data_IF_131240193689
#
_entry.id   IF_131240193689
#
_cell.length_a   1.000
_cell.length_b   1.000
_cell.length_c   1.000
_cell.angle_alpha   90.00
_cell.angle_beta   90.00
_cell.angle_gamma   90.00
#
_symmetry.space_group_name_H-M   'P 1'
#
loop_
_entity.id
_entity.type
_entity.pdbx_description
1 polymer ?
#
# COMPACT_ATOMS: atom_id res chain seq x y z
N UNK A 1 15.86 -16.72 -42.87
CA UNK A 1 15.54 -15.46 -42.17
C UNK A 1 14.36 -15.93 -41.29
N UNK A 2 13.77 -16.27 -40.76
CA UNK A 2 12.39 -15.87 -39.40
C UNK A 2 12.45 -15.14 -38.98
N UNK A 3 11.29 -14.33 -40.20
CA UNK A 3 10.50 -12.99 -39.21
C UNK A 3 9.71 -13.06 -38.05
N UNK A 4 10.34 -12.50 -36.86
CA UNK A 4 9.96 -12.99 -35.78
C UNK A 4 8.86 -11.54 -35.48
N UNK A 5 7.87 -12.04 -36.04
CA UNK A 5 6.23 -11.23 -35.88
C UNK A 5 6.19 -11.05 -34.54
N UNK A 6 6.67 -9.40 -34.28
CA UNK A 6 6.39 -8.73 -32.88
C UNK A 6 5.05 -9.33 -32.51
N UNK A 7 4.90 -9.79 -31.41
CA UNK A 7 3.93 -9.79 -30.67
C UNK A 7 2.87 -8.58 -30.51
N UNK A 8 1.36 -7.82 -30.79
CA UNK A 8 1.19 -6.76 -30.75
C UNK A 8 0.80 -6.56 -29.34
N UNK A 9 1.24 -7.21 -28.46
CA UNK A 9 1.54 -7.13 -27.05
C UNK A 9 2.37 -6.35 -26.64
N UNK A 10 3.93 -6.99 -27.45
CA UNK A 10 5.56 -6.26 -27.21
C UNK A 10 5.56 -5.12 -28.13
N UNK A 11 4.63 -4.73 -28.82
CA UNK A 11 4.12 -3.58 -29.77
C UNK A 11 3.63 -2.46 -28.60
N UNK A 12 2.75 -2.88 -28.28
CA UNK A 12 1.97 -1.65 -27.25
C UNK A 12 2.67 -1.32 -26.05
N UNK A 13 3.52 -2.62 -25.51
CA UNK A 13 4.48 -1.80 -24.13
C UNK A 13 5.62 -1.32 -24.67
N UNK A 14 5.90 -1.69 -26.07
CA UNK A 14 7.26 -0.87 -26.26
C UNK A 14 7.18 0.67 -26.44
N UNK A 15 5.29 0.86 -27.30
CA UNK A 15 5.07 2.59 -27.37
C UNK A 15 4.74 3.36 -26.45
N UNK A 16 4.37 2.50 -25.31
CA UNK A 16 3.84 2.63 -23.97
C UNK A 16 5.12 3.38 -23.29
N UNK A 17 6.17 2.56 -23.27
CA UNK A 17 7.81 2.87 -22.91
C UNK A 17 8.21 4.25 -23.64
N UNK A 18 8.03 4.09 -24.33
CA UNK A 18 8.66 5.12 -25.33
C UNK A 18 7.71 6.21 -24.92
N UNK A 19 7.02 6.66 -24.02
CA UNK A 19 6.08 7.94 -23.86
C UNK A 19 6.11 7.83 -22.43
N UNK A 20 7.04 6.74 -21.74
CA UNK A 20 7.25 7.35 -20.46
C UNK A 20 6.77 6.37 -19.29
N UNK A 21 6.11 4.98 -19.97
CA UNK A 21 5.94 4.05 -18.86
C UNK A 21 4.44 4.59 -18.42
N UNK A 22 3.72 3.14 -17.93
CA UNK A 22 2.64 3.41 -16.59
C UNK A 22 2.78 3.63 -15.25
N UNK A 23 2.80 4.71 -14.94
CA UNK A 23 2.84 4.48 -13.30
C UNK A 23 1.68 3.70 -12.32
N UNK A 24 1.98 2.85 -11.73
CA UNK A 24 0.93 1.81 -11.04
C UNK A 24 1.34 2.70 -9.47
N UNK A 25 0.56 3.36 -9.24
CA UNK A 25 0.36 4.52 -7.73
C UNK A 25 0.32 4.12 -6.88
N UNK A 26 -0.38 2.37 -6.58
CA UNK A 26 -1.44 1.96 -5.46
C UNK A 26 -1.63 0.46 -5.70
N UNK A 27 -0.61 -0.38 -5.07
CA UNK A 27 -0.74 -1.81 -4.67
C UNK A 27 -0.45 -2.03 -3.15
N UNK A 28 -0.70 -3.69 -3.56
CA UNK A 28 -0.20 -4.10 -2.34
C UNK A 28 0.50 -5.47 -2.67
N UNK A 29 1.86 -4.92 -2.59
CA UNK A 29 2.77 -6.26 -3.03
C UNK A 29 3.54 -7.17 -1.93
N UNK A 30 3.03 -6.57 -0.82
CA UNK A 30 3.92 -7.67 0.40
C UNK A 30 2.68 -8.99 0.34
N UNK A 31 1.45 -8.96 0.07
CA UNK A 31 0.40 -9.73 -0.07
C UNK A 31 0.18 -10.21 -0.96
N UNK A 32 1.16 -9.65 -2.04
CA UNK A 32 0.56 -10.15 -3.91
C UNK A 32 0.71 -11.82 -3.92
N UNK A 33 0.13 -12.56 -4.28
CA UNK A 33 -0.26 -13.93 -4.32
C UNK A 33 -0.10 -14.80 -3.63
N UNK A 34 -0.92 -14.41 -2.27
CA UNK A 34 -1.56 -14.67 -1.15
C UNK A 34 -3.09 -15.59 -1.45
N UNK A 35 -3.86 -15.24 -2.63
CA UNK A 35 -5.26 -15.96 -2.48
C UNK A 35 -4.82 -17.32 -3.94
N UNK A 36 -4.76 -18.36 -3.14
CA UNK A 36 -5.12 -19.87 -3.57
C UNK A 36 -6.76 -20.04 -3.89
N UNK A 37 -7.07 -20.74 -4.84
CA UNK A 37 -7.95 -21.22 -5.00
C UNK A 37 -8.69 -21.76 -3.99
N UNK A 38 -8.34 -22.53 -3.45
CA UNK A 38 -8.78 -22.93 -1.55
C UNK A 38 -9.19 -22.14 -0.56
N UNK A 39 -8.18 -20.88 -0.79
CA UNK A 39 -8.85 -19.40 -0.17
C UNK A 39 -9.98 -18.89 -0.92
N UNK A 40 -9.96 -19.02 -2.38
CA UNK A 40 -11.22 -17.65 -2.24
C UNK A 40 -12.21 -18.45 -2.07
N UNK A 41 -12.55 -19.41 -1.59
CA UNK A 41 -14.34 -19.79 -1.24
C UNK A 41 -14.36 -19.07 0.36
N UNK A 42 -13.51 -18.60 0.97
CA UNK A 42 -13.21 -18.54 2.18
C UNK A 42 -13.24 -17.09 2.45
N UNK A 43 -12.58 -16.10 1.67
CA UNK A 43 -12.71 -14.89 1.34
C UNK A 43 -13.78 -14.69 0.92
N UNK A 44 -14.86 -15.14 -0.25
CA UNK A 44 -16.14 -14.62 -0.79
C UNK A 44 -17.10 -14.50 0.60
N UNK A 45 -17.05 -15.48 1.07
CA UNK A 45 -18.18 -15.50 2.54
C UNK A 45 -17.55 -14.99 3.94
N UNK A 46 -16.44 -13.99 3.74
CA UNK A 46 -15.75 -13.46 4.91
C UNK A 46 -16.30 -11.91 4.73
N UNK A 47 -16.59 -11.70 6.30
CA UNK A 47 -16.76 -9.80 6.48
C UNK A 47 -15.48 -9.34 6.38
N UNK A 48 -15.06 -7.88 6.61
CA UNK A 48 -13.76 -7.38 6.27
C UNK A 48 -13.27 -7.63 7.39
N UNK A 49 -13.21 -7.72 8.59
CA UNK A 49 -12.57 -8.27 9.96
C UNK A 49 -12.28 -9.35 9.29
N UNK A 50 -12.67 -10.90 8.98
CA UNK A 50 -12.30 -11.59 8.86
C UNK A 50 -11.00 -11.82 7.58
N UNK A 51 -11.26 -10.96 6.73
CA UNK A 51 -10.55 -10.60 5.98
C UNK A 51 -9.07 -9.99 6.13
N UNK A 52 -9.19 -9.15 7.29
CA UNK A 52 -7.85 -8.81 8.38
C UNK A 52 -7.82 -10.09 9.06
N UNK A 53 -8.21 -10.78 8.95
CA UNK A 53 -7.47 -11.87 9.99
C UNK A 53 -6.94 -12.75 9.18
N UNK A 54 -7.27 -13.30 8.05
CA UNK A 54 -6.32 -13.70 7.25
C UNK A 54 -5.62 -13.40 6.73
N UNK A 55 -5.44 -11.75 6.32
CA UNK A 55 -4.34 -11.04 6.08
C UNK A 55 -3.12 -11.65 7.65
N UNK A 56 -3.48 -10.93 8.54
CA UNK A 56 -2.96 -11.38 9.88
C UNK A 56 -2.24 -12.77 9.63
N UNK A 57 -2.68 -13.66 9.30
CA UNK A 57 -2.22 -15.32 9.16
C UNK A 57 -1.41 -15.48 8.58
N UNK A 58 -1.28 -14.87 7.11
CA UNK A 58 -0.29 -14.54 5.91
C UNK A 58 0.57 -14.21 6.43
N UNK A 59 0.82 -12.43 7.71
CA UNK A 59 1.68 -11.57 7.58
C UNK A 59 2.78 -12.97 8.79
N UNK A 60 2.31 -13.62 9.90
CA UNK A 60 2.35 -14.15 10.91
C UNK A 60 3.54 -15.26 10.43
N UNK A 61 3.31 -16.32 9.32
CA UNK A 61 3.53 -17.15 8.91
C UNK A 61 4.70 -16.77 7.69
N UNK A 62 4.81 -15.54 6.93
CA UNK A 62 5.30 -15.25 6.11
C UNK A 62 6.72 -14.71 6.31
N UNK A 63 7.89 -15.46 5.91
CA UNK A 63 9.66 -14.96 6.34
C UNK A 63 9.80 -13.88 5.53
N UNK A 64 11.04 -13.16 5.53
CA UNK A 64 11.63 -12.01 4.64
C UNK A 64 11.84 -12.74 3.19
N UNK A 65 11.79 -13.76 3.20
CA UNK A 65 12.27 -14.69 2.12
C UNK A 65 11.01 -14.30 1.31
N UNK A 66 9.93 -15.09 1.68
CA UNK A 66 8.64 -15.00 1.38
C UNK A 66 8.25 -13.60 0.78
N UNK A 67 7.79 -12.96 1.95
CA UNK A 67 7.57 -11.55 1.11
C UNK A 67 8.97 -10.97 -0.09
N UNK A 68 10.39 -11.26 0.04
CA UNK A 68 11.28 -10.81 -0.91
C UNK A 68 10.32 -11.32 -2.77
N UNK A 69 10.25 -12.85 -2.21
CA UNK A 69 9.68 -13.29 -3.40
C UNK A 69 8.67 -13.32 -3.68
N UNK A 70 7.63 -12.35 -3.32
CA UNK A 70 6.46 -11.39 -3.93
C UNK A 70 6.31 -10.50 -4.66
N UNK A 71 7.40 -9.78 -3.76
CA UNK A 71 7.93 -8.23 -4.49
C UNK A 71 8.49 -8.63 -5.74
N UNK A 72 9.43 -9.78 -6.23
CA UNK A 72 10.20 -9.55 -7.05
C UNK A 72 8.94 -10.00 -8.28
N UNK A 73 8.25 -10.98 -7.87
CA UNK A 73 7.04 -11.41 -8.78
C UNK A 73 6.14 -10.59 -9.03
N UNK A 74 5.64 -9.43 -8.01
CA UNK A 74 4.61 -7.74 -8.69
C UNK A 74 5.43 -7.03 -9.67
N UNK A 75 6.38 -6.90 -9.59
CA UNK A 75 7.85 -6.08 -9.77
C UNK A 75 8.04 -6.89 -11.24
N UNK A 76 8.54 -7.98 -11.52
CA UNK A 76 8.47 -8.16 -12.89
C UNK A 76 6.83 -8.42 -13.93
N UNK A 77 5.68 -8.43 -13.14
CA UNK A 77 4.86 -8.39 -13.70
C UNK A 77 4.76 -6.75 -14.22
N UNK A 78 4.72 -6.01 -13.12
CA UNK A 78 4.44 -4.62 -13.67
C UNK A 78 5.16 -4.31 -14.65
N UNK A 79 6.51 -4.74 -14.64
CA UNK A 79 7.78 -4.23 -15.83
C UNK A 79 7.32 -4.72 -17.15
N UNK A 80 6.92 -6.12 -16.79
CA UNK A 80 6.39 -6.66 -18.25
C UNK A 80 5.13 -6.02 -18.58
N UNK A 81 4.51 -5.59 -18.24
CA UNK A 81 3.06 -4.76 -18.79
C UNK A 81 3.84 -3.12 -19.35
N UNK A 82 4.81 -2.87 -19.09
CA UNK A 82 5.58 -1.70 -19.51
C UNK A 82 5.24 -0.02 -18.17
N UNK A 83 4.76 -1.21 -17.26
CA UNK A 83 4.90 0.16 -15.45
C UNK A 83 6.77 0.60 -15.33
N UNK A 84 7.10 1.79 -15.50
CA UNK A 84 8.46 2.55 -15.00
C UNK A 84 7.98 2.98 -13.95
N UNK A 85 7.12 2.77 -12.90
CA UNK A 85 7.01 3.92 -11.42
C UNK A 85 5.96 2.85 -10.88
N UNK A 86 6.55 2.07 -9.90
CA UNK A 86 5.33 1.83 -8.88
C UNK A 86 5.82 1.64 -7.41
N UNK A 87 4.14 2.51 -6.64
CA UNK A 87 4.12 2.58 -5.84
C UNK A 87 3.22 1.71 -4.89
N UNK A 88 3.67 0.99 -3.48
CA UNK A 88 2.99 -0.24 -3.14
C UNK A 88 3.52 0.35 -1.47
N UNK A 89 1.96 -0.28 -0.90
CA UNK A 89 2.06 0.21 0.54
C UNK A 89 2.59 -0.91 0.87
N UNK A 90 3.16 -1.36 2.21
CA UNK A 90 4.02 -2.58 3.00
C UNK A 90 3.23 -2.51 4.24
N UNK A 91 3.14 -3.56 4.45
CA UNK A 91 2.42 -3.27 6.45
C UNK A 91 3.58 -3.89 7.44
N UNK A 92 3.61 -2.69 8.24
CA UNK A 92 4.59 -3.03 9.75
C UNK A 92 4.24 -2.72 10.46
N UNK A 93 3.40 -3.70 11.28
CA UNK A 93 3.04 -3.46 12.20
C UNK A 93 3.39 -4.76 13.40
N UNK A 94 2.64 -5.21 14.78
CA UNK A 94 3.17 -5.91 15.58
C UNK A 94 3.43 -7.16 15.40
N UNK A 95 2.35 -7.69 13.81
CA UNK A 95 2.55 -9.14 13.37
C UNK A 95 3.56 -9.33 12.39
N UNK A 96 3.82 -8.62 11.82
CA UNK A 96 5.04 -9.24 10.04
C UNK A 96 6.26 -8.29 11.04
N UNK A 97 6.38 -6.94 11.91
CA UNK A 97 7.23 -6.23 12.19
C UNK A 97 7.89 -5.56 10.95
N UNK A 98 9.49 -5.57 10.98
CA UNK A 98 9.99 -5.16 9.42
C UNK A 98 10.34 -5.85 8.49
N UNK A 99 9.78 -7.15 8.61
CA UNK A 99 10.10 -7.94 7.77
C UNK A 99 9.84 -8.13 6.27
N UNK A 100 8.35 -7.19 5.72
CA UNK A 100 7.79 -6.89 4.83
C UNK A 100 9.04 -6.00 4.10
N UNK A 101 9.12 -4.91 5.00
CA UNK A 101 10.08 -3.58 4.31
C UNK A 101 11.06 -3.82 4.33
N UNK A 102 12.00 -4.55 4.76
CA UNK A 102 13.38 -5.36 4.44
C UNK A 102 13.32 -6.05 3.25
N UNK A 103 12.19 -6.99 3.06
CA UNK A 103 12.12 -7.25 2.08
C UNK A 103 11.97 -6.59 0.86
N UNK A 104 11.32 -5.51 0.59
CA UNK A 104 11.18 -4.56 -0.34
C UNK A 104 12.15 -3.59 -0.47
N UNK A 105 12.88 -3.41 0.51
CA UNK A 105 14.47 -2.76 -0.02
C UNK A 105 15.34 -3.41 -0.88
N UNK A 106 15.22 -4.62 -0.28
CA UNK A 106 15.77 -5.64 -0.99
C UNK A 106 15.69 -5.96 -2.38
N UNK A 107 14.81 -5.82 -2.25
CA UNK A 107 14.13 -6.17 -3.89
C UNK A 107 14.31 -4.54 -4.60
N UNK A 108 14.00 -3.52 -4.26
CA UNK A 108 14.43 -1.98 -4.51
C UNK A 108 15.83 -2.12 -5.28
N UNK A 109 17.01 -2.71 -4.24
CA UNK A 109 18.12 -2.56 -5.00
C UNK A 109 18.45 -3.30 -6.03
N UNK A 110 18.11 -4.40 -6.06
CA UNK A 110 17.67 -5.58 -7.19
C UNK A 110 17.08 -4.71 -8.61
N UNK A 111 15.86 -4.02 -8.61
CA UNK A 111 15.19 -3.30 -9.19
C UNK A 111 15.54 -1.92 -9.83
N UNK A 112 16.31 -1.39 -8.88
CA UNK A 112 16.62 0.01 -9.11
C UNK A 112 17.06 0.48 -10.72
N UNK A 113 17.53 -0.27 -11.48
CA UNK A 113 17.88 0.22 -12.74
C UNK A 113 16.64 0.17 -13.96
N UNK A 114 15.50 -0.53 -13.24
CA UNK A 114 14.49 -1.47 -14.16
C UNK A 114 13.17 -0.54 -14.05
N UNK A 115 12.73 -0.42 -12.60
CA UNK A 115 11.46 0.80 -12.32
C UNK A 115 11.84 1.41 -11.20
N UNK A 116 11.19 2.38 -11.26
CA UNK A 116 11.38 3.01 -9.46
C UNK A 116 10.12 2.79 -8.62
N UNK A 117 10.78 2.23 -7.35
CA UNK A 117 10.10 1.17 -6.73
C UNK A 117 10.08 2.61 -5.31
N UNK A 118 8.12 2.96 -4.91
CA UNK A 118 8.07 3.90 -4.04
C UNK A 118 7.21 3.47 -2.90
N UNK A 119 7.43 3.22 -1.66
CA UNK A 119 6.74 2.48 -0.26
C UNK A 119 6.28 3.37 0.25
N UNK A 120 5.12 3.04 0.90
CA UNK A 120 3.98 3.54 2.18
C UNK A 120 3.92 2.41 2.92
N UNK A 121 4.21 3.17 4.27
CA UNK A 121 3.55 2.27 5.21
C UNK A 121 2.31 2.02 5.44
N UNK A 122 2.14 0.79 5.39
CA UNK A 122 0.42 0.59 6.31
C UNK A 122 0.11 -0.22 7.39
N UNK A 123 -0.55 0.36 8.63
CA UNK A 123 -0.77 -0.42 9.61
C UNK A 123 -2.15 -1.06 10.13
N UNK A 124 -2.65 -2.07 9.48
CA UNK A 124 -4.36 -2.80 9.58
C UNK A 124 -4.52 -2.91 11.10
N UNK A 125 -3.55 -2.43 12.21
CA UNK A 125 -3.62 -2.51 13.89
C UNK A 125 -4.07 -0.97 13.99
N UNK A 126 -3.74 -0.08 13.63
CA UNK A 126 -4.27 1.59 13.23
C UNK A 126 -2.72 1.88 13.49
N UNK A 127 -2.84 3.19 14.64
CA UNK A 127 -1.83 3.94 15.15
C UNK A 127 -1.97 4.45 16.30
N UNK A 128 -3.00 4.19 17.17
CA UNK A 128 -3.43 4.52 18.76
C UNK A 128 -3.28 3.75 19.12
N UNK A 129 -2.89 2.51 19.22
CA UNK A 129 -2.79 1.39 20.28
C UNK A 129 -1.22 1.12 20.16
N UNK A 130 -0.58 1.43 21.43
CA UNK A 130 0.74 1.40 21.89
C UNK A 130 1.86 0.68 21.07
N UNK A 131 1.32 -0.73 20.92
CA UNK A 131 2.33 -1.56 20.22
C UNK A 131 2.63 -1.25 18.39
N UNK A 132 1.22 -0.88 18.04
CA UNK A 132 1.00 -0.37 16.60
C UNK A 132 1.82 0.91 16.47
N UNK A 133 1.39 1.59 17.25
CA UNK A 133 1.94 3.57 17.00
C UNK A 133 3.33 2.97 16.85
N UNK A 134 4.40 2.42 17.62
CA UNK A 134 5.55 1.75 18.05
C UNK A 134 5.98 1.97 16.49
N UNK A 135 5.12 0.40 15.58
CA UNK A 135 5.79 0.10 14.70
C UNK A 135 5.19 0.77 13.32
N UNK A 136 4.42 1.21 13.92
CA UNK A 136 4.24 2.89 13.06
C UNK A 136 5.31 4.10 12.79
N UNK A 137 5.61 4.10 14.11
CA UNK A 137 6.50 5.43 14.10
C UNK A 137 8.00 4.97 13.43
N UNK A 138 8.43 3.15 13.83
CA UNK A 138 9.55 2.70 12.64
C UNK A 138 9.30 2.89 11.41
N UNK A 139 8.36 2.33 11.29
CA UNK A 139 8.22 2.27 9.84
C UNK A 139 8.04 3.53 8.83
N UNK A 140 7.47 4.40 9.80
CA UNK A 140 7.78 6.24 9.06
C UNK A 140 8.82 6.32 8.98
N UNK A 141 10.52 5.83 8.96
CA UNK A 141 11.71 6.38 9.08
C UNK A 141 11.55 5.64 7.88
N UNK A 142 11.52 4.63 7.25
CA UNK A 142 11.56 3.09 6.42
C UNK A 142 10.85 3.69 5.17
N UNK A 143 10.01 4.84 4.66
CA UNK A 143 9.21 4.42 3.74
C UNK A 143 9.54 6.28 2.90
N UNK A 144 8.82 5.98 1.63
CA UNK A 144 9.35 7.18 0.77
C UNK A 144 7.78 8.17 0.72
N UNK A 145 6.76 7.67 1.49
CA UNK A 145 5.16 8.12 1.69
C UNK A 145 4.44 7.39 3.30
N UNK A 146 4.11 8.36 4.09
CA UNK A 146 2.98 8.30 5.32
C UNK A 146 2.10 7.28 4.37
N UNK A 147 1.58 5.97 4.71
CA UNK A 147 0.38 5.63 4.38
C UNK A 147 -0.12 5.49 5.81
N UNK A 148 -2.06 5.20 5.77
CA UNK A 148 -2.35 4.55 6.98
C UNK A 148 -3.96 4.12 6.48
N UNK A 149 -4.63 3.99 7.95
CA UNK A 149 -5.87 3.25 7.46
C UNK A 149 -6.91 3.70 8.70
N UNK A 150 -7.41 4.84 9.34
CA UNK A 150 -7.57 5.87 10.03
C UNK A 150 -8.93 4.97 10.43
N UNK A 151 -9.85 4.32 9.81
CA UNK A 151 -10.86 3.29 9.51
C UNK A 151 -10.67 2.31 11.06
N UNK A 152 -9.44 1.64 10.97
CA UNK A 152 -8.98 0.77 11.78
C UNK A 152 -9.66 1.46 13.42
N UNK A 153 -8.62 3.09 13.38
CA UNK A 153 -8.96 3.28 14.72
C UNK A 153 -10.14 3.60 15.35
N UNK A 154 -10.75 4.37 14.20
CA UNK A 154 -11.99 4.51 14.42
C UNK A 154 -12.88 3.41 15.28
N UNK A 155 -12.74 2.03 14.24
CA UNK A 155 -13.65 1.00 14.83
C UNK A 155 -13.33 0.10 16.13
N UNK A 156 -12.25 0.59 16.47
CA UNK A 156 -11.23 -0.40 17.82
C UNK A 156 -11.58 0.68 18.62
N UNK A 157 -11.75 2.54 18.57
CA UNK A 157 -11.38 3.44 20.14
C UNK A 157 -12.22 4.65 19.76
N UNK A 158 -13.03 4.83 18.39
CA UNK A 158 -13.40 5.96 17.80
C UNK A 158 -12.79 7.18 17.68
N UNK A 159 -11.93 7.25 17.71
CA UNK A 159 -10.26 7.77 17.43
C UNK A 159 -9.91 7.80 16.12
N UNK A 160 -11.03 7.89 15.04
CA UNK A 160 -10.56 7.81 13.45
C UNK A 160 -9.67 8.98 13.20
N UNK A 161 -10.29 10.32 13.46
CA UNK A 161 -9.81 11.58 13.47
C UNK A 161 -8.19 11.75 13.97
N UNK A 162 -7.76 11.94 15.46
CA UNK A 162 -6.69 11.81 16.09
C UNK A 162 -5.83 10.39 15.11
N UNK A 163 -6.19 9.75 14.88
CA UNK A 163 -5.19 8.70 13.86
C UNK A 163 -5.03 9.92 12.27
N UNK A 164 -6.01 10.17 11.76
CA UNK A 164 -5.58 11.17 10.96
C UNK A 164 -4.96 12.59 11.25
N UNK A 165 -5.03 13.09 12.45
CA UNK A 165 -3.86 13.95 12.97
C UNK A 165 -2.36 13.47 13.12
N UNK A 166 -2.13 12.33 13.55
CA UNK A 166 -1.19 10.93 13.83
C UNK A 166 -0.58 11.06 12.56
N UNK A 167 -1.09 10.70 11.24
CA UNK A 167 -0.64 10.50 10.21
C UNK A 167 -0.22 11.61 8.89
N UNK A 168 -0.46 12.79 9.68
CA UNK A 168 -0.51 13.88 8.66
C UNK A 168 0.65 14.84 9.69
N UNK A 169 0.63 14.95 10.36
CA UNK A 169 2.13 15.03 11.69
C UNK A 169 3.42 14.41 10.40
N UNK A 170 2.86 12.82 10.96
CA UNK A 170 3.72 11.98 10.55
C UNK A 170 4.87 12.46 9.02
N UNK A 171 3.92 12.86 8.29
CA UNK A 171 4.41 13.20 6.95
C UNK A 171 4.80 14.94 6.62
N UNK A 172 4.13 15.58 7.53
CA UNK A 172 4.83 16.77 7.49
C UNK A 172 5.48 17.17 8.37
N UNK A 173 6.31 16.15 9.14
CA UNK A 173 7.26 16.87 9.95
C UNK A 173 8.65 16.09 8.82
N UNK A 174 7.91 15.02 8.19
CA UNK A 174 9.52 14.20 7.27
C UNK A 174 9.52 15.20 5.96
N UNK A 175 8.73 16.12 5.31
CA UNK A 175 8.23 17.00 4.16
C UNK A 175 7.72 15.91 3.31
N UNK A 176 7.18 14.53 3.54
CA UNK A 176 6.41 13.52 2.97
C UNK A 176 5.15 13.34 2.24
N UNK A 177 4.18 12.73 1.16
CA UNK A 177 2.79 12.71 0.98
C UNK A 177 2.51 12.04 1.91
N UNK A 178 1.24 11.73 2.39
CA UNK A 178 -0.02 11.10 2.79
C UNK A 178 -0.61 10.28 2.18
N UNK A 179 -0.83 9.35 2.33
CA UNK A 179 -1.46 8.52 1.11
C UNK A 179 -2.58 7.53 2.24
N UNK A 180 -3.67 7.79 2.03
CA UNK A 180 -4.91 7.75 3.31
C UNK A 180 -6.46 6.65 3.20
N UNK A 181 -6.25 5.14 3.39
CA UNK A 181 -7.28 4.50 3.20
C UNK A 181 -8.33 5.13 3.69
N UNK A 182 -9.49 5.38 2.67
CA UNK A 182 -10.77 6.38 3.40
C UNK A 182 -12.06 5.51 3.09
N UNK A 183 -13.49 5.47 3.45
CA UNK A 183 -14.43 5.20 2.85
C UNK A 183 -14.55 3.86 2.33
N UNK A 184 -13.98 2.69 3.88
CA UNK A 184 -13.81 1.58 3.36
C UNK A 184 -14.82 0.97 3.03
N UNK A 185 -16.39 0.72 3.34
CA UNK A 185 -17.47 0.30 3.07
C UNK A 185 -17.98 0.72 1.60
N UNK A 186 -17.45 1.60 0.74
CA UNK A 186 -18.15 2.04 -0.42
C UNK A 186 -19.93 2.55 -0.19
N UNK A 187 -19.84 3.25 0.59
CA UNK A 187 -20.88 3.69 1.04
C UNK A 187 -21.18 5.53 1.03
N UNK A 188 -22.59 5.89 0.76
CA UNK A 188 -22.35 7.37 0.76
C UNK A 188 -22.95 7.79 1.96
N UNK A 189 -22.86 7.12 2.76
CA UNK A 189 -23.01 7.90 4.34
C UNK A 189 -21.62 8.20 5.08
N UNK A 190 -20.49 7.55 4.51
CA UNK A 190 -19.10 7.56 4.94
C UNK A 190 -18.57 9.34 4.73
N UNK A 191 -18.12 9.43 5.42
CA UNK A 191 -17.39 11.01 5.66
C UNK A 191 -16.08 10.97 5.83
N UNK A 192 -15.01 9.90 5.59
CA UNK A 192 -13.67 10.12 5.64
C UNK A 192 -12.95 10.62 4.96
N UNK A 193 -13.64 10.80 3.79
CA UNK A 193 -12.49 11.64 2.37
C UNK A 193 -12.84 13.00 3.25
N UNK A 194 -14.28 13.42 3.19
CA UNK A 194 -14.31 14.96 3.43
C UNK A 194 -13.64 14.81 5.08
N UNK A 195 -13.65 14.31 6.34
CA UNK A 195 -13.07 14.64 7.48
C UNK A 195 -11.29 14.71 6.89
N UNK A 196 -10.73 13.80 6.10
CA UNK A 196 -9.30 14.03 5.98
C UNK A 196 -9.25 15.21 4.65
N UNK A 197 -9.94 15.80 3.97
CA UNK A 197 -10.01 16.72 3.10
C UNK A 197 -9.80 18.13 4.29
N UNK A 198 -10.60 18.08 5.66
CA UNK A 198 -10.48 19.33 6.47
C UNK A 198 -9.53 19.16 7.31
N UNK A 199 -9.06 17.93 7.61
CA UNK A 199 -7.73 17.67 8.51
C UNK A 199 -6.44 18.19 7.18
N UNK A 200 -6.08 17.96 6.10
CA UNK A 200 -5.57 18.17 5.29
C UNK A 200 -5.35 19.81 5.03
N UNK A 201 -6.44 20.71 5.35
CA UNK A 201 -6.64 21.95 5.28
C UNK A 201 -5.49 22.71 6.67
N UNK A 202 -6.12 21.73 7.93
CA UNK A 202 -6.14 22.53 9.42
C UNK A 202 -4.09 22.16 9.09
N UNK A 203 -3.85 21.41 8.69
CA UNK A 203 -2.62 20.39 8.72
C UNK A 203 -1.38 21.28 7.87
N UNK A 204 -1.74 22.44 6.64
CA UNK A 204 -1.43 22.86 5.50
C UNK A 204 -0.66 21.82 4.85
N UNK A 205 -1.58 20.89 4.37
CA UNK A 205 -0.61 19.79 3.81
C UNK A 205 -1.54 19.65 2.31
N UNK A 206 -1.69 21.06 1.54
CA UNK A 206 -2.47 20.90 0.40
C UNK A 206 -1.60 20.19 -0.27
N UNK A 207 -1.76 19.61 -1.70
CA UNK A 207 -1.02 18.95 -2.24
C UNK A 207 -0.47 18.09 -2.15
N UNK A 208 0.18 17.38 -0.99
CA UNK A 208 0.24 16.51 -0.17
C UNK A 208 0.37 15.45 0.14
N UNK A 209 -1.53 15.02 -0.08
CA UNK A 209 -2.27 14.01 0.90
C UNK A 209 -3.31 13.77 -0.28
N UNK A 210 -2.75 12.49 -0.53
CA UNK A 210 -4.08 11.09 -1.23
C UNK A 210 -4.91 10.35 -0.72
N UNK A 211 -6.27 10.62 -1.10
CA UNK A 211 -7.23 9.99 -0.49
C UNK A 211 -7.56 8.66 -1.44
N UNK A 212 -7.37 7.61 -0.79
CA UNK A 212 -7.34 6.15 -1.46
C UNK A 212 -9.01 5.94 -1.20
N UNK A 213 -9.74 5.20 -2.46
CA UNK A 213 -10.60 5.17 -2.60
C UNK A 213 -11.53 6.29 -2.76
N UNK A 214 -12.15 6.88 -1.82
CA UNK A 214 -12.76 8.51 -1.98
C UNK A 214 -14.40 7.87 -2.71
N UNK A 215 -14.57 7.18 -1.84
CA UNK A 215 -16.36 6.62 -2.50
C UNK A 215 -17.61 7.44 -2.65
N UNK A 216 -17.11 7.71 -1.31
CA UNK A 216 -18.48 8.45 -0.66
C UNK A 216 -18.57 10.10 -1.28
N UNK A 217 -17.79 10.43 -1.97
CA UNK A 217 -17.97 11.84 -2.65
C UNK A 217 -18.88 11.39 -3.90
#
# INVERSE_FOLDING_TARGET
MRNHVRSFKTFIRDEIIKKGGWVNAHAHADRAFTMTPEKIGIYHNSNLQQKWDLVDEVKRTSSVDDYYARFCQSIELMISQGVTAFGTFVDIDPICEDRAIIAAHKAREVYKHDIILKFANQTLKGVIEPEARKWFDIGSDMVDMIGGLPYRDELDYGLGLEAMDILLDAAKSRGIMCHVHVDQFNSPKEKETEQLCDKTIEHGMEGRVVAIHGISI
#
